data_IF_147260131706
#
_entry.id   IF_147260131706
#
_cell.length_a   1.000
_cell.length_b   1.000
_cell.length_c   1.000
_cell.angle_alpha   90.00
_cell.angle_beta   90.00
_cell.angle_gamma   90.00
#
_symmetry.space_group_name_H-M   'P 1'
#
loop_
_entity.id
_entity.type
_entity.pdbx_description
1 polymer ?
#
# COMPACT_ATOMS: atom_id res chain seq x y z
N UNK A 1 44.42 -1.48 29.14
CA UNK A 1 43.99 -2.77 28.25
C UNK A 1 42.81 -2.03 27.67
N UNK A 2 43.06 -1.92 26.22
CA UNK A 2 42.23 -1.53 25.31
C UNK A 2 40.80 -2.51 25.16
N UNK A 3 39.55 -2.16 25.36
CA UNK A 3 38.80 -3.10 25.07
C UNK A 3 38.45 -3.30 23.64
N UNK A 4 38.04 -4.47 23.51
CA UNK A 4 37.77 -4.65 21.89
C UNK A 4 36.80 -4.32 21.92
N UNK A 5 36.28 -3.67 21.62
CA UNK A 5 34.51 -2.72 20.80
C UNK A 5 34.12 -4.38 19.80
N UNK A 6 33.42 -5.20 20.19
CA UNK A 6 32.50 -6.26 19.49
C UNK A 6 31.92 -5.80 18.49
N UNK A 7 32.71 -5.41 17.33
CA UNK A 7 31.71 -4.88 15.76
C UNK A 7 30.79 -5.64 15.39
N UNK A 8 29.60 -5.59 16.13
CA UNK A 8 28.44 -5.91 15.76
C UNK A 8 27.71 -6.23 14.13
N UNK A 9 27.82 -7.66 13.89
CA UNK A 9 27.93 -8.10 12.37
C UNK A 9 26.73 -7.42 11.59
N UNK A 10 25.95 -7.48 12.24
CA UNK A 10 24.50 -6.03 11.62
C UNK A 10 24.80 -5.18 11.32
N UNK A 11 26.04 -4.31 12.50
CA UNK A 11 26.13 -3.17 12.40
C UNK A 11 27.58 -2.48 10.61
N UNK A 12 28.26 -3.73 10.76
CA UNK A 12 29.81 -4.20 9.74
C UNK A 12 28.68 -3.99 8.27
N UNK A 13 27.60 -4.55 8.19
CA UNK A 13 26.96 -5.33 6.93
C UNK A 13 25.66 -4.09 6.25
N UNK A 14 25.15 -3.15 7.54
CA UNK A 14 24.56 -2.04 7.02
C UNK A 14 25.58 -0.92 6.40
N UNK A 15 26.64 -0.79 7.18
CA UNK A 15 28.03 -0.13 6.61
C UNK A 15 28.17 -0.41 5.64
N UNK A 16 28.64 -1.66 5.17
CA UNK A 16 28.66 -2.10 3.83
C UNK A 16 27.72 -1.53 2.89
N UNK A 17 26.72 -2.09 3.33
CA UNK A 17 25.42 -1.64 2.13
C UNK A 17 25.33 -0.32 1.98
N UNK A 18 25.36 0.81 2.73
CA UNK A 18 25.69 1.79 2.62
C UNK A 18 26.59 2.53 1.78
N UNK A 19 27.44 2.02 1.27
CA UNK A 19 28.87 2.39 0.91
C UNK A 19 28.73 1.64 -0.44
N UNK A 20 28.09 1.03 -0.82
CA UNK A 20 27.81 0.43 -2.37
C UNK A 20 27.28 1.77 -3.22
N UNK A 21 27.70 1.88 -4.45
CA UNK A 21 27.27 2.08 -5.66
C UNK A 21 25.60 2.47 -5.27
N UNK A 22 24.51 2.77 -5.79
CA UNK A 22 23.53 2.75 -6.65
C UNK A 22 22.98 1.62 -7.21
N UNK A 23 23.71 1.49 -8.42
CA UNK A 23 23.67 0.29 -9.30
C UNK A 23 23.96 -1.22 -8.30
N UNK A 24 24.74 -1.15 -7.22
CA UNK A 24 24.61 -2.19 -6.53
C UNK A 24 23.49 -2.61 -5.65
N UNK A 25 22.89 -1.20 -4.88
CA UNK A 25 22.23 -1.29 -3.66
C UNK A 25 21.10 -1.80 -5.15
N UNK A 26 20.81 -1.53 -6.24
CA UNK A 26 19.69 -1.94 -6.94
C UNK A 26 19.77 -3.30 -6.77
N UNK A 27 20.88 -3.85 -7.50
CA UNK A 27 21.01 -5.48 -7.87
C UNK A 27 20.68 -6.24 -6.49
N UNK A 28 21.31 -5.56 -5.30
CA UNK A 28 21.08 -6.56 -4.03
C UNK A 28 19.69 -6.49 -3.48
N UNK A 29 19.17 -5.44 -3.78
CA UNK A 29 17.42 -5.15 -3.90
C UNK A 29 16.37 -6.43 -4.69
N UNK A 30 16.77 -6.35 -5.89
CA UNK A 30 16.38 -7.38 -6.94
C UNK A 30 16.77 -8.74 -6.65
N UNK A 31 17.78 -9.17 -5.89
CA UNK A 31 18.13 -10.36 -5.60
C UNK A 31 17.14 -10.78 -4.36
N UNK A 32 16.96 -9.83 -3.53
CA UNK A 32 16.66 -10.20 -2.36
C UNK A 32 15.06 -10.18 -2.41
N UNK A 33 14.50 -9.26 -3.66
CA UNK A 33 13.37 -9.57 -3.21
C UNK A 33 13.05 -10.65 -4.02
N UNK A 34 14.08 -11.39 -5.25
CA UNK A 34 13.10 -12.30 -6.05
C UNK A 34 13.59 -13.68 -4.84
N UNK A 35 14.49 -13.60 -3.92
CA UNK A 35 14.61 -14.78 -2.92
C UNK A 35 13.67 -14.48 -2.19
N UNK A 36 13.36 -13.70 -1.78
CA UNK A 36 11.78 -13.66 -0.96
C UNK A 36 10.78 -13.97 -1.47
N UNK A 37 10.64 -13.74 -2.89
CA UNK A 37 9.39 -14.12 -3.55
C UNK A 37 9.50 -16.32 -4.06
N UNK A 38 10.80 -16.55 -3.99
CA UNK A 38 10.79 -18.07 -4.36
C UNK A 38 10.92 -18.62 -2.71
N UNK A 39 11.23 -18.16 -2.26
CA UNK A 39 11.09 -18.60 -0.51
C UNK A 39 9.24 -18.62 0.17
N UNK A 40 8.73 -16.91 -0.55
CA UNK A 40 7.58 -17.24 -0.66
C UNK A 40 6.89 -18.50 -1.36
N UNK A 41 7.20 -18.60 -2.22
CA UNK A 41 6.55 -19.72 -3.00
C UNK A 41 6.77 -21.47 -2.76
N UNK A 42 7.98 -21.42 -2.41
CA UNK A 42 8.45 -22.45 -1.72
C UNK A 42 7.61 -22.91 -0.26
N UNK A 43 7.98 -21.92 0.61
CA UNK A 43 6.81 -22.47 1.98
C UNK A 43 5.18 -22.62 2.04
N UNK A 44 4.76 -21.55 0.58
CA UNK A 44 3.00 -21.30 0.89
C UNK A 44 2.95 -22.23 -0.10
N UNK A 45 2.44 -23.41 0.40
CA UNK A 45 2.18 -24.55 -0.42
C UNK A 45 0.47 -23.85 -1.43
N UNK A 46 -0.55 -23.34 -0.70
CA UNK A 46 -1.36 -23.02 -0.98
C UNK A 46 -1.66 -21.50 -1.55
N UNK A 47 -0.75 -21.02 -2.20
CA UNK A 47 -0.91 -19.40 -2.45
C UNK A 47 -2.13 -18.53 -2.09
N UNK A 48 -3.53 -19.06 -2.23
CA UNK A 48 -4.26 -17.97 -1.62
C UNK A 48 -4.19 -18.20 -0.40
N UNK A 49 -3.31 -18.73 0.75
CA UNK A 49 -3.09 -18.14 1.99
C UNK A 49 -2.30 -16.94 1.87
N UNK A 50 -1.61 -16.41 0.85
CA UNK A 50 -0.99 -15.12 1.08
C UNK A 50 -1.94 -13.92 0.75
N UNK A 51 -3.39 -14.49 -0.41
CA UNK A 51 -4.20 -13.47 -0.62
C UNK A 51 -5.00 -13.08 1.35
N UNK A 52 -5.04 -14.49 1.58
CA UNK A 52 -5.79 -14.35 2.88
C UNK A 52 -4.67 -13.79 3.96
N UNK A 53 -3.25 -13.77 4.09
CA UNK A 53 -2.92 -12.98 4.71
C UNK A 53 -2.75 -11.56 4.76
N UNK A 54 -2.82 -11.33 3.60
CA UNK A 54 -2.52 -9.73 2.94
C UNK A 54 -4.28 -8.65 3.62
N UNK A 55 -5.19 -9.72 3.59
CA UNK A 55 -6.71 -9.29 3.93
C UNK A 55 -6.34 -9.27 5.30
N UNK A 56 -6.08 -10.47 6.76
CA UNK A 56 -5.60 -10.38 7.64
C UNK A 56 -5.12 -9.51 8.24
N UNK A 57 -4.23 -9.02 7.45
CA UNK A 57 -2.81 -7.96 7.69
C UNK A 57 -3.69 -6.44 8.32
N UNK A 58 -4.20 -6.13 6.57
CA UNK A 58 -4.82 -4.99 6.38
C UNK A 58 -6.31 -4.67 7.24
N UNK A 59 -6.92 -5.79 7.77
CA UNK A 59 -7.86 -5.29 8.68
C UNK A 59 -7.18 -5.22 10.00
N UNK A 60 -6.26 -6.04 10.76
CA UNK A 60 -5.73 -5.80 11.54
C UNK A 60 -4.96 -4.21 11.66
N UNK A 61 -4.50 -3.89 10.72
CA UNK A 61 -4.32 -2.09 10.42
C UNK A 61 -5.32 -1.53 10.54
N UNK A 62 -6.72 -1.65 10.25
CA UNK A 62 -7.80 -0.72 10.23
C UNK A 62 -8.44 -1.18 11.55
N UNK A 63 -8.23 -2.20 12.33
CA UNK A 63 -8.73 -2.27 13.47
C UNK A 63 -8.09 -1.39 14.76
N UNK A 64 -6.11 -1.18 14.20
CA UNK A 64 -5.95 -0.49 15.35
C UNK A 64 -6.02 1.10 14.98
N UNK A 65 -5.93 1.58 13.77
CA UNK A 65 -6.39 2.58 13.20
C UNK A 65 -8.07 2.97 14.26
N UNK A 66 -9.14 2.01 13.52
CA UNK A 66 -10.07 2.05 14.66
C UNK A 66 -10.31 2.34 16.28
N UNK A 67 -9.32 1.70 16.78
CA UNK A 67 -9.03 2.06 18.54
C UNK A 67 -8.62 3.02 18.85
N UNK A 68 -7.27 3.55 18.14
CA UNK A 68 -6.65 4.85 17.98
C UNK A 68 -7.78 5.99 17.83
N UNK A 69 -9.05 5.96 16.74
CA UNK A 69 -10.00 6.62 17.11
C UNK A 69 -11.53 7.12 17.92
N UNK A 70 -11.16 5.83 18.11
CA UNK A 70 -12.12 5.61 19.31
C UNK A 70 -12.19 5.56 21.22
N UNK A 71 -10.61 5.24 21.19
CA UNK A 71 -10.18 5.14 22.48
C UNK A 71 -8.80 6.61 23.09
N UNK A 72 -8.08 7.11 21.98
CA UNK A 72 -7.32 8.05 22.00
C UNK A 72 -7.78 9.49 21.72
N UNK A 73 -9.26 9.45 20.78
CA UNK A 73 -10.00 10.53 20.16
C UNK A 73 -9.10 11.32 19.23
N UNK A 74 -8.27 11.08 18.77
CA UNK A 74 -7.45 11.85 18.26
C UNK A 74 -6.95 11.22 16.54
N UNK A 75 -6.83 11.93 15.20
CA UNK A 75 -6.91 12.05 14.32
C UNK A 75 -5.67 12.26 13.86
N UNK A 76 -4.72 12.83 14.81
CA UNK A 76 -3.30 13.25 14.14
C UNK A 76 -2.61 11.89 13.27
N UNK A 77 -1.86 12.80 12.83
CA UNK A 77 -1.30 12.09 11.52
C UNK A 77 -1.83 11.25 10.09
N UNK A 78 -3.21 11.09 10.24
CA UNK A 78 -3.67 11.00 9.52
C UNK A 78 -4.31 11.60 8.13
N UNK A 79 -4.52 11.37 7.34
CA UNK A 79 -4.70 12.31 5.81
C UNK A 79 -5.86 11.68 5.49
N UNK A 80 -7.26 12.76 5.63
CA UNK A 80 -8.51 12.68 5.06
C UNK A 80 -8.14 12.49 3.62
N UNK A 81 -7.99 12.97 2.89
CA UNK A 81 -7.65 12.92 1.53
C UNK A 81 -7.19 11.31 1.14
N UNK A 82 -6.36 10.91 1.70
CA UNK A 82 -6.09 9.46 1.37
C UNK A 82 -7.35 8.70 1.54
N UNK A 83 -8.33 8.76 2.88
CA UNK A 83 -9.27 8.01 2.72
C UNK A 83 -10.43 8.07 1.89
N UNK A 84 -10.60 9.37 1.16
CA UNK A 84 -11.54 9.93 0.57
C UNK A 84 -11.15 9.43 -0.80
N UNK A 85 -9.87 9.17 -1.42
CA UNK A 85 -9.60 8.18 -2.38
C UNK A 85 -9.49 7.06 -2.32
N UNK A 86 -9.34 6.82 -1.16
CA UNK A 86 -9.87 4.85 -0.64
C UNK A 86 -11.34 4.71 -0.47
N UNK A 87 -12.49 5.33 -0.25
CA UNK A 87 -13.31 5.55 -0.55
C UNK A 87 -13.87 5.07 -2.07
N UNK A 88 -13.52 6.49 -2.79
CA UNK A 88 -13.63 6.12 -4.23
C UNK A 88 -13.55 5.01 -4.99
N UNK A 89 -12.15 4.96 -5.23
CA UNK A 89 -11.93 3.53 -5.96
C UNK A 89 -12.44 2.03 -4.91
N UNK A 90 -12.74 2.01 -4.06
CA UNK A 90 -13.83 1.11 -3.50
C UNK A 90 -15.41 1.13 -3.83
N UNK A 91 -15.23 1.96 -3.77
CA UNK A 91 -17.01 2.68 -4.87
C UNK A 91 -17.42 2.02 -5.78
N UNK A 92 -16.01 2.59 -7.01
CA UNK A 92 -16.22 1.92 -8.01
C UNK A 92 -15.80 0.96 -8.38
N UNK A 93 -14.96 -0.06 -7.79
CA UNK A 93 -14.33 -1.60 -7.35
C UNK A 93 -16.08 -2.18 -7.24
N UNK A 94 -16.79 -1.88 -6.34
CA UNK A 94 -18.22 -2.71 -5.91
C UNK A 94 -18.95 -2.62 -7.02
N UNK A 95 -19.37 -0.86 -7.79
CA UNK A 95 -20.15 -1.26 -8.71
C UNK A 95 -19.57 -2.03 -9.83
N UNK A 96 -17.86 -2.14 -9.97
CA UNK A 96 -17.89 -2.75 -11.22
C UNK A 96 -17.95 -4.32 -10.66
N UNK A 97 -17.63 -4.80 -9.50
CA UNK A 97 -18.19 -6.26 -8.86
C UNK A 97 -19.23 -6.71 -9.28
N UNK A 98 -20.71 -5.71 -8.81
CA UNK A 98 -21.89 -6.22 -8.92
C UNK A 98 -22.47 -5.82 -10.60
N UNK A 99 -21.54 -5.44 -11.27
CA UNK A 99 -22.18 -5.56 -13.07
C UNK A 99 -21.02 -6.60 -13.80
N UNK A 100 -20.21 -6.68 -13.04
CA UNK A 100 -19.11 -8.06 -13.80
C UNK A 100 -18.54 -9.23 -13.02
N UNK A 101 -18.99 -9.54 -11.44
CA UNK A 101 -18.29 -10.20 -10.57
C UNK A 101 -18.79 -10.49 -9.56
N UNK A 102 -20.30 -11.15 -9.16
CA UNK A 102 -20.61 -11.60 -8.34
C UNK A 102 -19.78 -12.52 -7.36
N UNK A 103 -18.65 -12.07 -6.63
CA UNK A 103 -18.16 -13.01 -5.79
C UNK A 103 -17.33 -12.41 -4.72
N UNK A 104 -17.02 -13.23 -3.51
CA UNK A 104 -16.87 -13.25 -2.25
C UNK A 104 -15.56 -11.40 -1.94
N UNK A 105 -15.27 -11.19 -2.93
CA UNK A 105 -14.27 -9.89 -2.85
C UNK A 105 -15.57 -8.73 -2.79
N UNK A 106 -16.80 -8.84 -3.48
CA UNK A 106 -17.76 -7.92 -3.22
C UNK A 106 -18.15 -7.64 -1.23
N UNK A 107 -17.95 -8.82 -0.56
CA UNK A 107 -18.13 -8.95 1.11
C UNK A 107 -17.39 -7.85 1.43
N UNK A 108 -15.76 -8.50 1.23
CA UNK A 108 -14.70 -7.60 1.65
C UNK A 108 -14.42 -5.79 1.69
N UNK A 109 -14.40 -6.05 0.23
CA UNK A 109 -14.82 -4.38 -0.39
C UNK A 109 -15.81 -3.74 0.54
N UNK A 110 -17.25 -4.33 0.41
CA UNK A 110 -17.75 -3.39 1.00
C UNK A 110 -17.84 -3.18 2.83
N UNK A 111 -17.45 -3.86 2.95
CA UNK A 111 -16.65 -4.03 4.61
C UNK A 111 -16.16 -2.73 4.92
N UNK A 112 -14.76 -2.76 3.93
CA UNK A 112 -13.57 -1.58 4.13
C UNK A 112 -13.67 -0.71 3.67
N UNK A 113 -15.07 -0.71 2.20
CA UNK A 113 -15.71 1.16 2.23
C UNK A 113 -16.23 1.58 3.43
N UNK A 114 -17.36 0.26 4.25
CA UNK A 114 -18.02 1.08 5.61
C UNK A 114 -17.21 1.31 6.26
N UNK A 115 -16.19 0.78 6.74
CA UNK A 115 -15.37 1.13 7.99
C UNK A 115 -14.47 2.69 7.39
N UNK A 116 -14.37 2.63 6.10
CA UNK A 116 -13.15 4.07 5.50
C UNK A 116 -14.03 4.79 5.53
N UNK A 117 -15.67 4.68 5.57
CA UNK A 117 -16.66 6.20 5.43
C UNK A 117 -16.99 6.36 6.97
N UNK A 118 -17.01 5.17 7.80
CA UNK A 118 -16.91 5.70 9.11
C UNK A 118 -15.87 6.29 9.65
N UNK A 119 -14.29 6.48 9.24
CA UNK A 119 -13.30 6.88 8.93
C UNK A 119 -13.82 8.55 9.00
N UNK A 120 -13.85 8.74 8.13
CA UNK A 120 -13.84 9.75 7.25
C UNK A 120 -14.91 10.24 8.29
N UNK A 121 -16.42 10.16 8.71
CA UNK A 121 -16.94 10.35 9.62
C UNK A 121 -16.38 11.16 10.46
N UNK A 122 -15.60 10.22 11.38
CA UNK A 122 -14.73 10.36 12.45
C UNK A 122 -13.99 11.58 12.43
N UNK A 123 -13.26 11.57 11.31
CA UNK A 123 -12.11 13.14 10.65
C UNK A 123 -12.80 14.16 10.78
N UNK A 124 -14.21 13.94 9.77
CA UNK A 124 -14.38 15.37 9.33
C UNK A 124 -15.59 15.88 10.19
N UNK A 125 -16.14 15.21 11.36
CA UNK A 125 -17.34 15.70 12.47
C UNK A 125 -16.98 15.30 13.93
N UNK A 126 -16.37 14.54 13.71
CA UNK A 126 -15.97 14.00 16.02
C UNK A 126 -14.58 14.73 16.00
N UNK A 127 -13.50 14.21 15.26
CA UNK A 127 -12.38 14.68 15.64
C UNK A 127 -11.25 15.60 15.18
N UNK A 128 -12.62 16.79 14.25
CA UNK A 128 -11.94 17.91 13.40
C UNK A 128 -10.87 18.99 13.94
N UNK A 129 -11.31 19.04 15.20
CA UNK A 129 -9.63 19.63 15.82
C UNK A 129 -8.25 19.30 16.37
N UNK A 130 -8.36 17.75 15.78
CA UNK A 130 -7.16 17.18 16.06
C UNK A 130 -6.90 16.95 14.65
N UNK A 131 -7.37 17.30 13.35
CA UNK A 131 -7.14 17.04 12.15
C UNK A 131 -6.07 18.35 11.76
N UNK A 132 -4.85 17.69 10.94
CA UNK A 132 -3.77 18.26 10.41
C UNK A 132 -3.94 19.20 9.34
N UNK A 133 -5.15 20.71 9.07
CA UNK A 133 -5.20 20.48 7.31
C UNK A 133 -4.00 20.73 6.78
N UNK A 134 -3.07 21.99 7.46
CA UNK A 134 -1.80 22.22 6.85
C UNK A 134 -1.30 21.58 6.56
N UNK A 135 -1.00 20.18 6.89
CA UNK A 135 0.19 19.51 6.64
C UNK A 135 -0.43 18.51 6.03
N UNK A 136 -1.97 18.17 5.22
CA UNK A 136 -2.26 17.28 4.32
C UNK A 136 -2.72 18.19 3.44
N UNK A 137 -1.63 18.87 2.55
CA UNK A 137 -1.60 19.88 1.27
C UNK A 137 -1.85 19.31 -0.45
N UNK A 138 -1.67 17.82 -0.15
CA UNK A 138 -1.49 16.83 -1.68
C UNK A 138 -3.13 17.37 -1.93
N UNK A 139 -3.44 17.90 -3.20
CA UNK A 139 -4.84 17.86 -3.97
C UNK A 139 -5.08 16.48 -4.01
N UNK A 140 -6.47 16.12 -3.50
CA UNK A 140 -6.76 15.03 -4.53
C UNK A 140 -7.05 14.88 -6.11
N UNK A 141 -6.91 15.92 -6.82
CA UNK A 141 -7.55 15.94 -8.10
C UNK A 141 -6.23 15.71 -8.74
N UNK A 142 -4.97 16.25 -8.33
CA UNK A 142 -3.50 15.50 -8.67
C UNK A 142 -3.28 13.86 -8.64
N UNK A 143 -4.15 13.08 -7.98
CA UNK A 143 -4.06 11.49 -7.99
C UNK A 143 -4.99 10.84 -8.94
N UNK A 144 -6.55 12.12 -8.58
CA UNK A 144 -7.98 10.91 -9.51
C UNK A 144 -7.22 11.63 -11.23
N UNK A 145 -7.26 13.24 -11.28
CA UNK A 145 -6.99 13.06 -12.80
C UNK A 145 -6.00 12.02 -13.68
N UNK A 146 -4.75 11.99 -12.98
CA UNK A 146 -4.02 11.23 -13.74
C UNK A 146 -4.97 9.73 -14.22
N UNK A 147 -5.44 9.41 -12.80
CA UNK A 147 -5.95 7.82 -12.89
C UNK A 147 -6.97 7.49 -14.39
N UNK A 148 -8.00 8.63 -13.92
CA UNK A 148 -9.32 8.80 -14.78
C UNK A 148 -8.46 9.26 -16.84
N UNK A 149 -7.55 9.53 -16.82
CA UNK A 149 -6.85 9.83 -17.85
C UNK A 149 -6.26 8.50 -18.58
N UNK A 150 -5.49 7.88 -17.37
CA UNK A 150 -5.01 6.62 -18.10
C UNK A 150 -5.94 5.57 -18.20
N UNK A 151 -7.14 5.60 -17.58
CA UNK A 151 -7.98 4.63 -17.66
C UNK A 151 -8.83 4.76 -19.11
N UNK A 152 -8.77 6.00 -19.49
CA UNK A 152 -9.56 6.04 -21.31
C UNK A 152 -8.73 5.66 -22.12
N UNK A 153 -6.96 5.61 -22.12
CA UNK A 153 -6.22 4.81 -22.57
C UNK A 153 -5.91 3.24 -22.67
N UNK A 154 -5.72 2.82 -21.59
CA UNK A 154 -5.24 1.89 -21.12
C UNK A 154 -6.87 1.29 -19.92
N UNK A 155 -7.46 -0.08 -20.17
CA UNK A 155 -8.28 -0.50 -19.99
C UNK A 155 -8.24 -2.15 -20.08
N UNK A 156 -9.07 -2.79 -19.22
CA UNK A 156 -9.29 -4.13 -19.96
C UNK A 156 -9.88 -4.43 -21.58
N UNK A 157 -9.71 -5.58 -22.36
CA UNK A 157 -10.43 -5.83 -23.31
C UNK A 157 -11.76 -6.82 -22.97
N UNK A 158 -11.90 -6.90 -22.18
CA UNK A 158 -13.37 -8.03 -22.05
C UNK A 158 -14.50 -7.98 -22.60
N UNK A 159 -15.49 -8.50 -22.51
CA UNK A 159 -16.82 -8.43 -23.22
C UNK A 159 -17.67 -7.34 -22.55
N UNK A 160 -17.44 -6.38 -21.66
CA UNK A 160 -18.41 -5.42 -20.65
C UNK A 160 -18.49 -4.37 -21.61
N UNK A 161 -18.86 -3.97 -21.04
CA UNK A 161 -19.72 -2.05 -21.59
C UNK A 161 -17.99 -0.85 -21.37
N UNK A 162 -17.90 -0.61 -22.59
CA UNK A 162 -16.62 -0.15 -22.17
C UNK A 162 -16.49 1.16 -20.89
N UNK A 163 -17.84 1.71 -20.34
CA UNK A 163 -17.75 2.26 -19.42
C UNK A 163 -17.29 1.14 -17.88
N UNK A 164 -17.85 0.31 -17.74
CA UNK A 164 -17.52 -0.90 -16.87
C UNK A 164 -15.69 -1.05 -16.79
N UNK A 165 -15.25 -1.36 -17.97
CA UNK A 165 -14.14 -1.76 -18.49
C UNK A 165 -12.95 -0.47 -18.20
N UNK A 166 -13.81 1.40 -17.94
CA UNK A 166 -12.91 2.53 -18.39
C UNK A 166 -12.75 2.50 -16.35
N UNK A 167 -13.99 1.86 -15.92
CA UNK A 167 -14.55 2.32 -14.08
C UNK A 167 -13.47 1.27 -13.62
N UNK A 168 -13.14 -0.23 -14.09
CA UNK A 168 -12.22 -0.78 -13.75
C UNK A 168 -10.73 -0.72 -13.50
N UNK A 169 -10.35 -0.21 -14.68
CA UNK A 169 -9.23 0.62 -14.88
C UNK A 169 -8.69 1.43 -14.01
N UNK A 170 -9.65 2.60 -13.86
CA UNK A 170 -10.06 3.82 -12.91
C UNK A 170 -9.55 3.40 -11.36
N UNK A 171 -10.47 2.16 -10.66
CA UNK A 171 -10.07 1.76 -9.55
C UNK A 171 -9.17 1.45 -9.49
N UNK A 172 -8.23 0.27 -10.18
CA UNK A 172 -7.03 -0.46 -9.99
C UNK A 172 -5.79 0.99 -10.22
N UNK A 173 -5.87 1.94 -10.95
CA UNK A 173 -4.90 2.92 -10.64
C UNK A 173 -5.07 3.40 -9.66
N UNK A 174 -6.13 4.09 -9.09
CA UNK A 174 -6.55 5.10 -8.13
C UNK A 174 -6.12 4.41 -6.75
N UNK A 175 -6.47 3.05 -6.71
CA UNK A 175 -5.85 2.36 -5.53
C UNK A 175 -4.44 2.18 -5.40
N UNK A 176 -3.70 2.07 -6.32
CA UNK A 176 -2.41 2.06 -6.32
C UNK A 176 -1.28 3.78 -5.79
N UNK A 177 -2.19 4.68 -6.32
CA UNK A 177 -1.54 5.52 -5.60
C UNK A 177 -2.43 6.46 -4.76
N UNK A 178 -3.19 5.94 -4.10
CA UNK A 178 -4.39 6.55 -3.36
C UNK A 178 -3.99 6.54 -1.95
N UNK A 179 -2.57 6.02 -1.16
CA UNK A 179 -1.86 6.34 0.18
C UNK A 179 -0.86 7.38 -0.19
N UNK A 180 -0.64 7.86 -1.39
CA UNK A 180 0.13 8.88 -1.18
C UNK A 180 -0.08 10.60 -0.51
N UNK A 181 -1.26 10.92 -0.48
CA UNK A 181 -1.41 11.81 0.31
C UNK A 181 -0.94 11.03 2.40
N UNK A 182 -1.35 10.16 2.38
CA UNK A 182 -1.37 9.93 3.94
C UNK A 182 0.43 9.71 3.84
N UNK A 183 1.21 9.82 3.37
CA UNK A 183 2.97 9.28 3.37
C UNK A 183 3.28 10.86 3.23
N UNK A 184 2.95 11.58 2.29
CA UNK A 184 3.25 12.91 1.80
C UNK A 184 3.24 13.98 3.64
N UNK A 185 1.81 13.43 3.97
CA UNK A 185 1.34 14.15 5.78
C UNK A 185 2.26 13.60 6.29
N UNK A 186 2.61 12.57 6.51
CA UNK A 186 3.60 11.76 7.72
C UNK A 186 4.93 12.51 7.45
N UNK A 187 5.80 12.85 6.07
CA UNK A 187 6.69 13.57 5.70
C UNK A 187 6.56 15.11 6.18
N UNK A 188 5.62 15.15 6.57
CA UNK A 188 5.34 16.76 6.44
C UNK A 188 5.19 17.21 8.05
N UNK A 189 4.70 16.06 8.80
CA UNK A 189 4.55 16.13 10.35
C UNK A 189 5.98 15.48 11.40
N UNK A 190 7.02 14.69 10.00
CA UNK A 190 7.93 14.13 10.17
C UNK A 190 8.38 13.65 11.66
N UNK A 191 7.15 13.62 13.06
CA UNK A 191 7.20 12.69 13.62
C UNK A 191 5.51 12.11 13.71
N UNK A 192 6.18 10.85 13.25
CA UNK A 192 4.48 10.19 13.83
C UNK A 192 3.91 8.87 15.01
N UNK A 193 3.08 9.33 15.99
CA UNK A 193 2.55 8.56 16.33
C UNK A 193 2.44 7.01 16.22
N UNK A 194 2.80 6.34 16.81
CA UNK A 194 2.90 4.67 17.23
C UNK A 194 1.67 4.01 16.53
N UNK A 195 0.70 4.15 17.09
CA UNK A 195 -0.84 4.03 16.31
C UNK A 195 -1.14 4.37 14.64
N UNK A 196 -0.62 5.44 13.83
CA UNK A 196 -0.55 5.25 13.02
C UNK A 196 0.43 4.75 11.85
N UNK A 197 1.75 4.69 12.56
CA UNK A 197 2.94 4.02 12.22
C UNK A 197 2.45 2.42 11.76
N UNK A 198 1.71 1.73 13.03
CA UNK A 198 1.62 0.31 12.79
C UNK A 198 0.39 0.70 11.83
N UNK A 199 -0.59 1.23 11.71
CA UNK A 199 -1.36 1.32 10.51
C UNK A 199 -1.51 1.36 9.30
N UNK A 200 -0.30 2.07 9.28
CA UNK A 200 0.47 1.98 7.55
C UNK A 200 1.80 1.27 7.24
N UNK A 201 2.20 0.85 8.47
CA UNK A 201 2.82 -0.20 8.33
C UNK A 201 2.32 -2.03 7.94
N UNK A 202 1.24 -1.91 8.75
CA UNK A 202 0.30 -2.86 8.51
C UNK A 202 -0.12 -3.09 7.02
N UNK A 203 -1.01 -1.63 6.73
CA UNK A 203 -0.79 -1.60 5.07
C UNK A 203 -0.01 -1.76 4.25
N UNK A 204 1.46 -1.63 4.47
CA UNK A 204 2.53 -1.60 3.82
C UNK A 204 2.51 -3.33 3.53
N UNK A 205 2.67 -4.14 4.12
CA UNK A 205 3.05 -5.21 4.69
C UNK A 205 1.51 -6.40 3.93
N UNK A 206 0.14 -5.77 4.09
CA UNK A 206 -0.71 -6.46 2.95
C UNK A 206 -0.40 -6.20 2.04
N UNK A 207 -0.15 -4.67 0.98
CA UNK A 207 0.76 -5.08 -0.14
C UNK A 207 1.72 -5.80 -0.56
N UNK A 208 3.07 -5.87 0.73
CA UNK A 208 3.78 -6.85 -0.30
C UNK A 208 2.97 -7.88 -0.42
N UNK A 209 2.14 -8.47 0.42
CA UNK A 209 1.82 -9.95 -0.03
C UNK A 209 0.68 -10.15 -0.91
N UNK A 210 0.25 -9.30 -1.09
CA UNK A 210 -1.05 -9.08 -2.42
C UNK A 210 0.14 -8.81 -3.71
N UNK A 211 0.76 -8.13 -3.88
CA UNK A 211 1.83 -7.99 -4.94
C UNK A 211 2.46 -9.41 -5.42
N UNK A 212 3.13 -10.25 -4.08
CA UNK A 212 3.60 -11.83 -4.26
C UNK A 212 2.40 -12.49 -4.98
N UNK A 213 0.59 -12.69 -4.25
CA UNK A 213 0.22 -13.56 -4.55
C UNK A 213 -0.07 -13.02 -6.34
N UNK A 214 0.03 -11.78 -6.86
CA UNK A 214 -0.29 -11.73 -8.36
C UNK A 214 0.91 -12.03 -8.61
N UNK A 215 2.14 -11.82 -8.51
CA UNK A 215 3.42 -12.38 -9.03
C UNK A 215 3.17 -13.62 -9.37
N UNK A 216 3.24 -14.40 -8.32
CA UNK A 216 3.05 -15.82 -8.53
C UNK A 216 2.13 -16.74 -9.15
N UNK A 217 1.13 -16.17 -8.98
CA UNK A 217 -0.11 -16.35 -10.07
C UNK A 217 0.25 -16.62 -11.42
N UNK A 218 0.89 -15.24 -11.40
CA UNK A 218 1.07 -15.21 -12.86
C UNK A 218 2.06 -16.58 -13.31
N UNK A 219 3.09 -16.66 -12.62
CA UNK A 219 4.03 -17.36 -13.04
C UNK A 219 3.17 -19.13 -13.15
N UNK A 220 2.78 -19.52 -11.59
CA UNK A 220 1.80 -20.82 -11.93
C UNK A 220 1.11 -20.84 -12.90
N UNK A 221 0.05 -20.26 -13.50
CA UNK A 221 -0.68 -20.31 -14.10
C UNK A 221 -0.40 -20.30 -15.59
N UNK A 222 1.07 -19.76 -15.76
CA UNK A 222 1.92 -20.08 -16.85
C UNK A 222 1.75 -18.90 -18.10
N UNK A 223 1.44 -17.79 -16.93
CA UNK A 223 1.04 -16.55 -18.11
C UNK A 223 -0.79 -16.60 -18.53
N UNK A 224 -1.09 -17.85 -18.06
CA UNK A 224 -2.56 -17.65 -18.61
C UNK A 224 -3.58 -16.84 -18.04
N UNK A 225 -2.98 -16.38 -16.73
CA UNK A 225 -3.94 -14.84 -16.00
C UNK A 225 -3.93 -13.65 -16.63
N UNK A 226 -2.54 -13.21 -17.19
CA UNK A 226 -2.37 -12.63 -17.99
C UNK A 226 -3.40 -12.34 -18.88
N UNK A 227 -3.88 -13.54 -20.01
CA UNK A 227 -4.67 -13.57 -21.19
C UNK A 227 -5.82 -13.56 -20.42
N UNK A 228 -5.83 -13.68 -19.53
CA UNK A 228 -7.25 -13.80 -18.71
C UNK A 228 -8.14 -12.67 -18.63
N UNK A 229 -6.80 -11.63 -18.06
CA UNK A 229 -7.19 -10.48 -17.79
C UNK A 229 -7.68 -9.44 -19.10
N UNK A 230 -6.90 -10.15 -20.60
CA UNK A 230 -7.53 -9.30 -22.04
C UNK A 230 -6.06 -9.54 -22.20
N UNK A 231 -5.85 -8.29 -23.31
CA UNK A 231 -5.13 -8.79 -24.40
C UNK A 231 -4.43 -7.35 -24.50
N UNK A 232 -3.47 -6.79 -24.92
CA UNK A 232 -2.77 -5.33 -24.85
C UNK A 232 -1.83 -4.87 -23.79
N UNK A 233 -1.93 -3.93 -23.34
CA UNK A 233 -0.90 -3.12 -22.23
C UNK A 233 -1.47 -3.28 -20.93
N UNK A 234 -2.89 -3.80 -20.57
CA UNK A 234 -4.13 -3.80 -19.61
C UNK A 234 -3.15 -4.89 -18.68
N UNK A 235 -2.29 -6.14 -19.08
CA UNK A 235 -2.29 -7.07 -17.85
C UNK A 235 -0.66 -6.57 -17.52
N UNK A 236 -0.07 -5.78 -18.05
CA UNK A 236 1.14 -5.36 -18.01
C UNK A 236 0.96 -3.87 -16.72
N UNK A 237 0.14 -3.44 -16.81
CA UNK A 237 -0.14 -2.17 -16.51
C UNK A 237 -1.25 -2.77 -14.75
N UNK A 238 -1.74 -3.54 -15.12
CA UNK A 238 -1.99 -4.50 -13.60
C UNK A 238 -0.62 -4.61 -12.36
N UNK A 239 -0.09 -5.38 -13.01
CA UNK A 239 1.09 -5.65 -12.48
C UNK A 239 2.09 -4.29 -12.16
N UNK A 240 2.07 -3.65 -13.24
CA UNK A 240 2.93 -2.71 -12.68
C UNK A 240 1.95 -1.47 -11.43
N UNK A 241 0.26 -1.36 -11.36
CA UNK A 241 -0.28 -1.00 -9.60
C UNK A 241 0.34 -1.01 -9.02
N UNK A 242 0.49 -2.87 -9.01
CA UNK A 242 0.82 -3.65 -7.80
C UNK A 242 1.97 -3.47 -7.39
N UNK A 243 3.10 -3.15 -8.22
CA UNK A 243 4.20 -2.85 -7.91
C UNK A 243 4.25 -1.49 -7.53
N UNK A 244 3.57 -0.40 -8.16
CA UNK A 244 3.72 1.10 -7.76
C UNK A 244 3.40 1.26 -6.59
N UNK A 245 2.16 0.28 -5.80
CA UNK A 245 1.14 0.54 -4.95
C UNK A 245 2.49 -0.04 -3.72
N UNK A 246 3.12 -0.88 -3.59
CA UNK A 246 4.16 -1.62 -3.38
C UNK A 246 5.43 -0.65 -2.93
N UNK A 247 5.85 0.11 -3.95
CA UNK A 247 7.22 0.66 -3.74
C UNK A 247 6.81 2.05 -3.08
N UNK A 248 5.69 2.88 -3.33
CA UNK A 248 5.52 3.96 -2.35
C UNK A 248 5.36 3.56 -1.24
N UNK A 249 5.11 2.56 -0.76
CA UNK A 249 5.16 2.25 1.06
C UNK A 249 5.95 1.39 1.26
N UNK A 250 7.18 0.81 0.54
CA UNK A 250 8.52 0.41 0.64
C UNK A 250 9.61 1.36 1.87
N UNK A 251 9.50 2.76 1.50
CA UNK A 251 10.45 3.36 1.44
C UNK A 251 9.23 4.27 3.56
N UNK A 252 8.34 3.90 3.60
CA UNK A 252 7.94 4.20 4.78
C UNK A 252 7.96 3.01 6.04
N UNK A 253 7.74 1.49 4.80
CA UNK A 253 8.50 0.65 5.68
C UNK A 253 9.70 0.19 6.50
N UNK A 254 10.56 0.37 5.36
CA UNK A 254 11.90 0.66 5.63
C UNK A 254 12.54 1.58 6.91
N UNK A 255 11.91 2.58 6.86
CA UNK A 255 12.58 3.57 8.09
C UNK A 255 11.55 3.24 8.84
N UNK A 256 10.47 2.73 9.43
CA UNK A 256 9.65 2.21 10.46
C UNK A 256 10.39 0.70 11.19
N UNK A 257 11.21 -0.32 10.39
CA UNK A 257 11.46 -1.39 10.73
C UNK A 257 12.90 -0.63 11.46
N UNK A 258 13.61 0.07 10.62
CA UNK A 258 14.53 0.60 11.20
C UNK A 258 14.42 1.28 12.63
N UNK A 259 13.43 2.40 12.85
CA UNK A 259 13.45 2.78 13.80
C UNK A 259 12.64 2.38 15.29
N UNK A 260 12.27 0.88 14.53
CA UNK A 260 11.80 0.12 16.05
C UNK A 260 13.29 -0.95 16.14
N UNK A 261 14.06 -1.76 15.47
CA UNK A 261 15.06 -2.11 15.72
C UNK A 261 16.10 -0.91 16.00
N UNK A 262 15.92 0.42 16.46
CA UNK A 262 16.86 1.32 17.15
C UNK A 262 16.55 1.61 18.42
N UNK A 263 15.17 0.88 18.53
CA UNK A 263 14.76 0.88 20.18
C UNK A 263 13.73 2.74 20.42
N UNK A 264 13.36 3.28 18.79
CA UNK A 264 12.30 4.42 18.71
C UNK A 264 11.11 3.69 18.55
N UNK A 265 10.48 4.29 19.78
CA UNK A 265 8.79 3.80 19.76
C UNK A 265 7.92 4.87 18.19
N UNK A 266 8.84 6.28 18.54
CA UNK A 266 8.22 7.20 17.55
C UNK A 266 9.00 7.18 16.10
N UNK A 267 8.16 7.14 14.97
CA UNK A 267 9.10 6.76 14.19
C UNK A 267 8.90 8.01 13.20
N UNK A 268 10.64 8.55 13.04
CA UNK A 268 10.99 9.28 12.25
C UNK A 268 11.30 9.67 10.81
N UNK A 269 10.23 10.58 9.59
CA UNK A 269 11.02 10.57 8.63
C UNK A 269 11.52 11.53 8.40
N UNK A 270 12.71 11.25 7.29
CA UNK A 270 13.39 12.46 6.50
C UNK A 270 12.38 13.37 6.24
N UNK A 271 12.48 14.56 6.30
CA UNK A 271 11.79 15.49 5.61
C UNK A 271 12.40 15.66 4.18
N UNK A 272 11.00 15.47 3.18
CA UNK A 272 11.11 15.49 1.91
C UNK A 272 11.60 16.86 1.35
N UNK A 273 12.98 16.72 0.92
CA UNK A 273 13.52 17.82 0.37
C UNK A 273 12.48 18.47 -1.12
N UNK A 274 12.23 19.63 -0.39
CA UNK A 274 11.17 20.55 -1.27
C UNK A 274 11.93 20.64 -2.55
#
# INVERSE_FOLDING_TARGET
MKGKATKNPIFAFTTWIRRQPPKMKAFLATISGMAALLFLRMVVEDHNNLFVAAEAVHALGTFVLIYKLTKEKACAGLSLKSQELTAIFLAVRLYCSFVMEYDMHTLLDTATLGTTLWIIYMIRFKLRSTYMHDKDNLGIHYVVIPCAVLSLFIHPTTSHLLFNRICWAFCVYLEAISVLPQLRLMQNIQIIEPFTAHYVFALGVARFFSCAHWIIQVFDTRGRLLTALGYGLWPCFVLLSEIVQTSILADFCYYYVKNILGGQLVVRLPSAVV
#
